data_IF_910044308713
#
_entry.id   IF_910044308713
#
_cell.length_a   1.000
_cell.length_b   1.000
_cell.length_c   1.000
_cell.angle_alpha   90.00
_cell.angle_beta   90.00
_cell.angle_gamma   90.00
#
_symmetry.space_group_name_H-M   'P 1'
#
loop_
_entity.id
_entity.type
_entity.pdbx_description
1 polymer ?
#
# COMPACT_ATOMS: atom_id res chain seq x y z
N UNK A 1 5.26 -37.00 -9.77
CA UNK A 1 4.43 -35.71 -10.80
C UNK A 1 5.00 -34.79 -10.62
N UNK A 2 5.82 -34.14 -11.13
CA UNK A 2 6.34 -32.88 -11.51
C UNK A 2 5.22 -31.43 -11.26
N UNK A 3 6.37 -30.51 -10.75
CA UNK A 3 5.65 -28.86 -10.93
C UNK A 3 4.56 -28.35 -11.79
N UNK A 4 5.53 -28.59 -13.10
CA UNK A 4 4.94 -28.83 -14.16
C UNK A 4 3.29 -29.18 -14.70
N UNK A 5 3.12 -30.81 -14.46
CA UNK A 5 2.16 -31.65 -14.55
C UNK A 5 1.26 -30.98 -13.23
N UNK A 6 1.41 -30.74 -12.63
CA UNK A 6 0.70 -29.92 -11.27
C UNK A 6 -0.08 -28.72 -11.80
N UNK A 7 0.92 -27.50 -12.45
CA UNK A 7 0.17 -26.48 -12.97
C UNK A 7 -1.07 -27.07 -14.26
N UNK A 8 -0.38 -27.33 -15.07
CA UNK A 8 -1.13 -28.08 -16.09
C UNK A 8 -2.76 -28.93 -15.63
N UNK A 9 -2.31 -29.56 -15.09
CA UNK A 9 -4.01 -30.21 -14.55
C UNK A 9 -4.75 -29.21 -13.38
N UNK A 10 -3.88 -28.25 -12.90
CA UNK A 10 -4.57 -27.14 -12.11
C UNK A 10 -5.62 -26.29 -13.28
N UNK A 11 -5.27 -26.33 -14.20
CA UNK A 11 -5.72 -25.47 -15.25
C UNK A 11 -6.61 -25.69 -16.03
N UNK A 12 -6.22 -27.01 -16.64
CA UNK A 12 -6.92 -27.72 -17.60
C UNK A 12 -8.04 -28.54 -17.16
N UNK A 13 -8.26 -28.88 -15.86
CA UNK A 13 -9.08 -30.41 -15.17
C UNK A 13 -9.38 -29.46 -14.33
N UNK A 14 -10.10 -28.61 -13.28
CA UNK A 14 -10.20 -28.33 -11.97
C UNK A 14 -11.06 -29.32 -11.22
N UNK A 15 -12.10 -30.27 -11.81
CA UNK A 15 -12.76 -31.07 -11.25
C UNK A 15 -11.66 -32.27 -10.69
N UNK A 16 -10.50 -32.67 -11.43
CA UNK A 16 -9.81 -33.62 -11.35
C UNK A 16 -8.73 -33.55 -10.19
N UNK A 17 -8.61 -31.66 -9.61
CA UNK A 17 -7.73 -31.59 -8.67
C UNK A 17 -7.95 -31.85 -7.43
N UNK A 18 -9.36 -32.16 -7.42
CA UNK A 18 -9.87 -32.51 -6.05
C UNK A 18 -9.50 -33.54 -5.56
N UNK A 19 -9.82 -34.63 -6.88
CA UNK A 19 -9.42 -35.72 -6.48
C UNK A 19 -7.71 -36.07 -5.87
N UNK A 20 -7.05 -35.61 -7.05
CA UNK A 20 -5.71 -35.30 -6.01
C UNK A 20 -5.27 -35.16 -4.52
N UNK A 21 -6.73 -33.90 -4.13
CA UNK A 21 -6.25 -33.35 -2.91
C UNK A 21 -6.74 -34.31 -1.65
N UNK A 22 -7.27 -35.38 -2.12
CA UNK A 22 -8.03 -36.32 -1.03
C UNK A 22 -7.51 -37.55 -0.57
N UNK A 23 -6.15 -37.68 -0.94
CA UNK A 23 -4.96 -39.05 -0.11
C UNK A 23 -3.68 -37.82 0.39
N UNK A 24 -3.27 -38.34 1.36
CA UNK A 24 -2.99 -38.22 2.82
C UNK A 24 -2.49 -37.07 3.38
N UNK A 25 -2.84 -35.90 2.29
CA UNK A 25 -2.40 -34.02 2.43
C UNK A 25 -2.94 -33.61 4.16
N UNK A 26 -4.00 -34.33 4.60
CA UNK A 26 -5.12 -33.43 5.49
C UNK A 26 -3.94 -32.49 6.76
N UNK A 27 -3.24 -33.31 6.88
CA UNK A 27 -1.84 -33.06 8.22
C UNK A 27 -1.13 -32.07 7.64
N UNK A 28 -0.75 -32.17 6.56
CA UNK A 28 0.51 -31.49 5.72
C UNK A 28 -0.36 -29.64 5.54
N UNK A 29 -1.59 -29.48 4.95
CA UNK A 29 -2.45 -28.48 4.78
C UNK A 29 -2.38 -27.81 5.99
N UNK A 30 -2.22 -27.94 7.18
CA UNK A 30 -2.20 -27.91 8.89
C UNK A 30 -1.14 -27.05 9.12
N UNK A 31 -0.13 -27.99 8.84
CA UNK A 31 1.50 -27.61 9.07
C UNK A 31 1.73 -26.64 7.88
N UNK A 32 1.75 -26.51 6.70
CA UNK A 32 1.80 -25.10 5.71
C UNK A 32 1.10 -23.95 5.96
N UNK A 33 -0.60 -24.28 6.32
CA UNK A 33 -0.94 -22.33 6.80
C UNK A 33 -0.56 -22.25 8.11
N UNK A 34 0.01 -22.79 8.99
CA UNK A 34 0.51 -22.42 10.11
C UNK A 34 2.23 -22.09 9.74
N UNK A 35 2.51 -22.43 8.98
CA UNK A 35 4.27 -21.70 8.97
C UNK A 35 3.86 -21.10 7.45
N UNK A 36 3.18 -20.88 6.92
CA UNK A 36 2.50 -19.85 5.81
C UNK A 36 2.47 -18.35 7.39
N UNK A 37 1.56 -18.59 8.03
CA UNK A 37 1.32 -17.80 9.24
C UNK A 37 2.32 -17.24 10.04
N UNK A 38 3.23 -18.14 10.36
CA UNK A 38 4.09 -17.78 11.35
C UNK A 38 5.48 -17.28 10.50
N UNK A 39 5.46 -17.26 8.95
CA UNK A 39 6.60 -16.17 7.98
C UNK A 39 5.94 -15.59 7.42
N UNK A 40 4.33 -14.93 8.16
CA UNK A 40 3.85 -13.81 7.76
C UNK A 40 3.62 -13.12 8.75
N UNK A 41 4.27 -13.10 9.96
CA UNK A 41 4.34 -12.30 11.13
C UNK A 41 5.31 -11.52 11.28
N UNK A 42 6.42 -11.30 10.76
CA UNK A 42 7.35 -9.92 10.55
C UNK A 42 6.48 -9.07 9.37
N UNK A 43 5.94 -9.43 8.66
CA UNK A 43 5.19 -8.71 7.41
C UNK A 43 3.61 -8.01 8.32
N UNK A 44 3.08 -8.80 8.76
CA UNK A 44 1.72 -7.83 9.94
C UNK A 44 2.80 -6.83 10.52
N UNK A 45 4.09 -6.94 11.20
CA UNK A 45 4.49 -5.87 11.93
C UNK A 45 4.59 -4.85 11.61
N UNK A 46 5.55 -5.30 10.38
CA UNK A 46 6.45 -3.94 9.41
C UNK A 46 4.75 -3.33 8.81
N UNK A 47 3.81 -3.87 8.73
CA UNK A 47 2.58 -3.41 7.67
C UNK A 47 1.92 -2.13 9.08
N UNK A 48 1.62 -3.30 9.96
CA UNK A 48 1.21 -2.21 11.73
C UNK A 48 1.98 -0.69 12.04
N UNK A 49 3.70 -0.84 11.73
CA UNK A 49 4.24 0.16 11.47
C UNK A 49 4.11 1.20 10.74
N UNK A 50 3.84 0.87 9.71
CA UNK A 50 3.86 1.51 8.30
C UNK A 50 2.00 2.58 8.60
N UNK A 51 1.12 1.76 9.07
CA UNK A 51 0.03 2.36 9.66
C UNK A 51 -0.05 3.08 10.66
N UNK A 52 0.80 3.11 11.50
CA UNK A 52 0.64 3.95 12.82
C UNK A 52 1.46 5.00 12.19
N UNK A 53 2.77 5.20 11.36
CA UNK A 53 3.47 6.04 11.04
C UNK A 53 2.49 6.92 10.12
N UNK A 54 1.59 5.95 9.07
CA UNK A 54 0.81 7.28 8.16
C UNK A 54 -0.22 8.03 9.32
N UNK A 55 -0.88 7.20 10.60
CA UNK A 55 -1.71 8.01 10.69
C UNK A 55 -1.08 9.58 11.37
N UNK A 56 0.03 8.74 12.27
CA UNK A 56 1.05 10.05 12.74
C UNK A 56 1.34 11.45 12.03
N UNK A 57 1.68 10.89 10.65
CA UNK A 57 2.10 11.90 9.68
C UNK A 57 1.03 12.66 8.91
N UNK A 58 -0.40 11.56 8.73
CA UNK A 58 -1.38 12.79 8.94
C UNK A 58 -2.01 13.19 9.37
N UNK A 59 -1.86 13.00 10.84
CA UNK A 59 -2.08 14.28 11.73
C UNK A 59 -0.97 15.58 11.68
N UNK A 60 0.15 15.58 11.11
CA UNK A 60 0.69 16.63 11.26
C UNK A 60 0.26 17.25 9.74
N UNK A 61 0.06 16.64 8.58
CA UNK A 61 -0.20 17.37 7.50
C UNK A 61 -1.35 18.23 7.85
N UNK A 62 -2.71 17.64 8.13
CA UNK A 62 -3.62 18.24 8.48
C UNK A 62 -4.09 19.27 9.32
N UNK A 63 -2.73 19.24 10.42
CA UNK A 63 -2.63 20.81 10.70
C UNK A 63 -1.89 22.09 9.67
N UNK A 64 -1.24 21.62 9.08
CA UNK A 64 -0.65 22.45 8.05
C UNK A 64 -1.25 23.21 7.08
N UNK A 65 -2.49 22.11 6.53
CA UNK A 65 -3.66 22.56 5.80
C UNK A 65 -4.25 23.82 6.27
N UNK A 66 -4.23 24.67 5.17
CA UNK A 66 -5.16 25.91 6.05
C UNK A 66 -7.02 25.90 5.22
N UNK A 67 -7.43 26.85 6.32
CA UNK A 67 -8.78 26.97 6.08
C UNK A 67 -9.15 27.41 4.50
N UNK A 68 -9.61 26.77 3.73
CA UNK A 68 -9.78 27.08 2.65
C UNK A 68 -11.36 27.81 2.07
N UNK A 69 -11.16 28.91 1.28
CA UNK A 69 -12.63 29.74 1.80
C UNK A 69 -13.42 30.01 0.14
N UNK A 70 -14.11 29.98 0.03
CA UNK A 70 -14.58 30.18 -1.58
C UNK A 70 -14.96 32.05 -1.85
N UNK A 71 -14.36 32.28 -2.48
CA UNK A 71 -13.91 33.53 -3.11
C UNK A 71 -14.34 34.00 -4.80
N UNK A 72 -15.60 34.78 -4.88
CA UNK A 72 -16.06 34.80 -6.37
C UNK A 72 -15.95 33.56 -7.14
N UNK A 73 -16.44 32.37 -6.49
CA UNK A 73 -16.42 30.82 -6.97
C UNK A 73 -15.56 29.97 -6.80
N UNK A 74 -14.42 30.30 -6.79
CA UNK A 74 -12.90 29.98 -6.28
C UNK A 74 -12.67 29.69 -4.95
N UNK A 75 -12.22 28.32 -4.99
CA UNK A 75 -11.41 28.14 -3.58
C UNK A 75 -10.17 29.22 -3.67
N UNK A 76 -10.52 29.29 -2.26
CA UNK A 76 -8.96 30.43 -1.76
C UNK A 76 -8.38 29.81 -0.85
N UNK A 77 -7.11 30.10 -0.79
CA UNK A 77 -6.24 29.82 0.83
C UNK A 77 -5.80 30.92 1.70
N UNK A 78 -6.49 32.00 1.35
CA UNK A 78 -5.70 33.47 1.68
C UNK A 78 -4.29 33.62 1.16
N UNK A 79 -3.85 34.10 1.89
CA UNK A 79 -2.03 34.43 1.98
C UNK A 79 -1.17 33.15 2.10
N UNK A 80 -1.67 32.27 2.48
CA UNK A 80 -0.64 31.05 2.09
C UNK A 80 0.15 30.50 1.27
N UNK A 81 1.19 30.47 2.11
CA UNK A 81 2.45 30.11 0.45
C UNK A 81 2.86 28.87 -0.07
N UNK A 82 1.91 27.83 0.24
CA UNK A 82 1.81 26.67 -0.04
C UNK A 82 2.72 26.14 1.20
N UNK A 83 2.81 24.59 1.09
CA UNK A 83 3.98 24.24 1.58
C UNK A 83 4.33 22.11 1.02
N UNK A 84 5.46 21.91 1.66
CA UNK A 84 5.50 20.65 1.09
C UNK A 84 6.37 19.60 2.36
N UNK A 85 5.31 18.48 2.68
CA UNK A 85 5.70 17.41 3.52
C UNK A 85 6.39 15.81 2.92
N UNK A 86 7.25 15.74 3.63
CA UNK A 86 8.28 14.30 3.12
C UNK A 86 8.16 13.36 4.46
N UNK A 87 7.63 12.35 4.14
CA UNK A 87 7.97 11.10 5.28
C UNK A 87 8.32 10.05 3.80
N UNK A 88 8.77 8.55 5.39
CA UNK A 88 9.04 7.73 4.61
C UNK A 88 8.02 6.80 3.66
N UNK A 89 6.55 7.32 4.71
CA UNK A 89 5.69 7.36 3.89
C UNK A 89 4.82 7.32 2.48
N UNK A 90 4.96 8.32 2.32
CA UNK A 90 4.61 9.49 1.88
C UNK A 90 4.70 10.87 1.57
N UNK A 91 4.85 11.70 0.48
CA UNK A 91 4.81 13.14 0.20
C UNK A 91 3.74 13.79 -0.07
N UNK A 92 3.89 14.71 0.80
CA UNK A 92 2.17 16.28 -0.15
C UNK A 92 2.74 17.39 -0.58
N UNK A 93 2.72 17.77 -1.25
CA UNK A 93 2.75 19.29 -2.13
C UNK A 93 1.27 19.91 -1.93
N UNK A 94 0.97 20.65 -1.02
CA UNK A 94 -0.09 21.78 -1.88
C UNK A 94 0.61 23.19 -1.79
N UNK A 95 0.02 23.05 -2.77
CA UNK A 95 0.62 24.46 -3.68
C UNK A 95 -0.54 25.40 -4.10
N UNK A 96 -1.30 26.27 -3.46
CA UNK A 96 -2.46 27.51 -3.41
C UNK A 96 -2.22 28.26 -5.17
N UNK A 97 -0.68 28.43 -5.61
CA UNK A 97 -0.63 28.96 -7.09
C UNK A 97 -0.99 27.92 -8.26
N UNK A 98 -0.98 27.02 -8.28
CA UNK A 98 -1.39 25.89 -9.10
C UNK A 98 -0.17 25.93 -9.94
N UNK A 99 0.69 26.15 -9.64
CA UNK A 99 2.41 26.35 -10.73
C UNK A 99 2.64 24.91 -10.58
N UNK A 100 2.02 23.98 -9.41
CA UNK A 100 3.17 22.32 -9.38
C UNK A 100 2.48 21.88 -10.29
N UNK A 101 3.51 20.66 -11.31
CA UNK A 101 3.48 20.35 -12.56
C UNK A 101 3.42 18.75 -11.91
N UNK A 102 3.19 17.58 -12.30
CA UNK A 102 3.33 16.30 -12.31
C UNK A 102 4.53 15.88 -12.33
N UNK A 103 5.51 16.36 -12.90
CA UNK A 103 7.15 16.36 -12.59
C UNK A 103 7.52 16.66 -10.85
N UNK A 104 7.01 17.55 -10.64
CA UNK A 104 7.34 18.47 -9.74
C UNK A 104 6.70 17.14 -8.44
N UNK A 105 5.56 16.26 -8.63
CA UNK A 105 5.26 15.23 -7.42
C UNK A 105 6.02 14.08 -7.84
N UNK A 106 6.30 13.86 -9.12
CA UNK A 106 6.57 12.50 -9.64
C UNK A 106 7.82 12.27 -9.08
N UNK A 107 9.14 13.33 -9.93
CA UNK A 107 10.71 13.24 -9.97
C UNK A 107 11.15 13.15 -7.93
N UNK A 108 10.03 13.48 -7.33
CA UNK A 108 10.39 13.59 -5.78
C UNK A 108 10.30 11.99 -5.27
N UNK A 109 9.01 11.23 -5.79
CA UNK A 109 8.83 9.55 -5.57
C UNK A 109 9.78 9.16 -6.18
N UNK A 110 11.09 9.00 -6.47
CA UNK A 110 11.63 8.32 -6.94
C UNK A 110 12.61 8.38 -6.09
N UNK A 111 13.16 9.05 -5.68
CA UNK A 111 14.24 8.69 -4.05
C UNK A 111 13.57 7.81 -2.82
N UNK A 112 13.87 6.37 -3.56
CA UNK A 112 13.31 5.50 -2.79
C UNK A 112 13.84 5.07 -1.60
N UNK A 113 12.72 4.25 -0.48
CA UNK A 113 13.02 3.67 0.58
C UNK A 113 14.71 3.09 0.43
N UNK A 114 15.74 2.89 0.57
CA UNK A 114 17.02 1.85 0.95
C UNK A 114 16.50 0.97 1.05
#
# INVERSE_FOLDING_TARGET
MTIRDFIQLSVLKPNKIWTILQNPLKKIKGIFFLLVLLVSIPGFIRAGKDIASMNTNLGIVAKQFPELSIQDGKLSAGDNTGFVYRSDVFNIVFDPSGKSTDNDVTSESSQGIP
#
